data_IF_634241239079
#
_entry.id   IF_634241239079
#
_cell.length_a   1.000
_cell.length_b   1.000
_cell.length_c   1.000
_cell.angle_alpha   90.00
_cell.angle_beta   90.00
_cell.angle_gamma   90.00
#
_symmetry.space_group_name_H-M   'P 1'
#
loop_
_entity.id
_entity.type
_entity.pdbx_description
1 polymer ?
#
# COMPACT_ATOMS: atom_id res chain seq x y z
N UNK A 1 -11.78 -37.63 22.55
CA UNK A 1 -12.47 -37.00 21.21
C UNK A 1 -13.82 -37.54 21.98
N UNK A 2 -15.23 -37.30 22.00
CA UNK A 2 -16.26 -37.77 21.70
C UNK A 2 -16.48 -38.34 20.15
N UNK A 3 -16.38 -39.48 19.54
CA UNK A 3 -17.11 -39.29 17.91
C UNK A 3 -18.37 -39.17 18.04
N UNK A 4 -18.29 -38.06 17.77
CA UNK A 4 -20.17 -37.63 16.46
C UNK A 4 -20.28 -38.76 15.92
N UNK A 5 -20.75 -39.93 16.21
CA UNK A 5 -22.11 -39.95 15.46
C UNK A 5 -23.30 -39.40 14.58
N UNK A 6 -23.00 -38.83 13.36
CA UNK A 6 -23.78 -38.49 12.55
C UNK A 6 -24.61 -38.87 11.47
N UNK A 7 -24.19 -40.01 11.46
CA UNK A 7 -24.48 -40.68 10.40
C UNK A 7 -25.64 -41.24 10.26
N UNK A 8 -26.58 -41.46 11.01
CA UNK A 8 -27.90 -41.83 11.63
C UNK A 8 -28.82 -40.82 11.64
N UNK A 9 -28.23 -39.62 11.92
CA UNK A 9 -29.28 -38.83 11.82
C UNK A 9 -30.01 -38.57 10.23
N UNK A 10 -31.60 -38.39 10.35
CA UNK A 10 -32.63 -37.87 9.66
C UNK A 10 -32.14 -36.35 8.73
N UNK A 11 -32.03 -35.94 7.83
CA UNK A 11 -31.87 -34.86 7.44
C UNK A 11 -32.33 -33.70 7.94
N UNK A 12 -33.73 -33.40 8.69
CA UNK A 12 -34.36 -33.01 9.46
C UNK A 12 -33.62 -32.70 10.61
N UNK A 13 -33.09 -33.80 11.49
CA UNK A 13 -32.39 -34.27 12.28
C UNK A 13 -31.11 -33.37 12.89
N UNK A 14 -30.48 -33.66 11.68
CA UNK A 14 -29.05 -32.76 11.43
C UNK A 14 -28.83 -31.67 11.07
N UNK A 15 -29.92 -30.96 10.25
CA UNK A 15 -30.25 -29.94 10.78
C UNK A 15 -30.20 -28.89 11.71
N UNK A 16 -31.21 -28.94 12.43
CA UNK A 16 -31.58 -29.01 13.52
C UNK A 16 -30.55 -29.16 14.78
N UNK A 17 -30.01 -30.01 14.70
CA UNK A 17 -28.73 -30.04 15.13
C UNK A 17 -27.70 -29.65 15.31
N UNK A 18 -27.36 -29.30 13.71
CA UNK A 18 -26.41 -28.36 12.98
C UNK A 18 -26.62 -26.49 13.68
N UNK A 19 -27.71 -26.38 13.30
CA UNK A 19 -28.68 -25.18 14.29
C UNK A 19 -28.38 -24.80 15.54
N UNK A 20 -28.50 -25.71 16.13
CA UNK A 20 -28.04 -25.66 18.04
C UNK A 20 -26.58 -25.53 17.83
N UNK A 21 -25.75 -26.38 17.27
CA UNK A 21 -23.98 -25.96 17.18
C UNK A 21 -23.84 -24.78 17.08
N UNK A 22 -24.53 -24.11 15.96
CA UNK A 22 -24.06 -23.19 15.10
C UNK A 22 -24.52 -21.47 16.20
N UNK A 23 -25.79 -21.49 17.42
CA UNK A 23 -25.69 -20.49 17.97
C UNK A 23 -24.93 -21.12 19.21
N UNK A 24 -24.75 -22.19 19.53
CA UNK A 24 -23.92 -22.10 20.74
C UNK A 24 -22.25 -21.88 20.31
N UNK A 25 -21.83 -22.06 19.55
CA UNK A 25 -20.51 -21.58 18.17
C UNK A 25 -21.02 -20.21 18.52
N UNK A 26 -21.55 -19.48 18.32
CA UNK A 26 -21.89 -17.61 18.52
C UNK A 26 -21.56 -17.57 19.74
N UNK A 27 -22.42 -18.08 20.91
CA UNK A 27 -22.40 -17.74 22.30
C UNK A 27 -20.95 -18.03 23.16
N UNK A 28 -20.21 -19.27 22.33
CA UNK A 28 -19.10 -19.36 22.63
C UNK A 28 -18.15 -18.34 22.20
N UNK A 29 -18.58 -18.21 21.24
CA UNK A 29 -17.42 -17.13 20.44
C UNK A 29 -17.80 -15.03 20.92
N UNK A 30 -19.05 -14.85 21.76
CA UNK A 30 -19.03 -13.74 22.25
C UNK A 30 -18.34 -14.22 23.83
N UNK A 31 -18.16 -15.31 24.93
CA UNK A 31 -17.49 -14.91 25.59
C UNK A 31 -16.17 -14.96 25.55
N UNK A 32 -15.38 -15.65 24.20
CA UNK A 32 -13.87 -15.55 24.05
C UNK A 32 -13.86 -14.46 23.79
N UNK A 33 -14.83 -13.67 23.29
CA UNK A 33 -14.29 -11.85 22.94
C UNK A 33 -14.09 -10.90 24.55
N UNK A 34 -15.12 -11.70 25.30
CA UNK A 34 -15.12 -10.97 26.41
C UNK A 34 -14.14 -11.04 27.43
N UNK A 35 -13.87 -12.36 27.52
CA UNK A 35 -12.08 -12.97 27.80
C UNK A 35 -11.14 -12.07 27.08
N UNK A 36 -10.66 -11.87 25.88
CA UNK A 36 -9.80 -11.28 24.99
C UNK A 36 -9.94 -9.62 25.33
N UNK A 37 -10.93 -8.79 25.81
CA UNK A 37 -11.50 -7.96 26.05
C UNK A 37 -10.46 -7.62 27.20
N UNK A 38 -11.11 -8.31 28.40
CA UNK A 38 -10.27 -8.11 29.48
C UNK A 38 -8.98 -8.52 29.50
N UNK A 39 -8.49 -9.87 29.03
CA UNK A 39 -7.13 -9.87 28.90
C UNK A 39 -5.93 -8.23 28.23
N UNK A 40 -7.17 -7.89 26.99
CA UNK A 40 -6.43 -6.42 26.35
C UNK A 40 -6.38 -5.26 27.60
N UNK A 41 -7.14 -5.41 28.74
CA UNK A 41 -7.56 -4.81 29.38
C UNK A 41 -6.29 -4.42 30.64
N UNK A 42 -6.12 -5.48 31.05
CA UNK A 42 -5.43 -6.07 32.06
C UNK A 42 -4.10 -6.56 31.47
N UNK A 43 -3.66 -6.38 30.19
CA UNK A 43 -2.37 -6.77 29.28
C UNK A 43 -2.07 -7.60 30.51
N UNK A 44 -2.38 -9.16 30.69
CA UNK A 44 -2.63 -10.19 30.54
C UNK A 44 -0.93 -11.09 30.26
N UNK A 45 -1.11 -10.55 28.71
CA UNK A 45 0.06 -11.26 27.91
C UNK A 45 1.59 -10.81 28.16
N UNK A 46 1.76 -9.62 29.17
CA UNK A 46 3.06 -9.03 29.69
C UNK A 46 3.46 -9.72 30.54
N UNK A 47 2.74 -10.48 31.88
CA UNK A 47 2.76 -11.47 32.91
C UNK A 47 3.11 -12.69 31.94
N UNK A 48 3.05 -12.96 30.88
CA UNK A 48 3.27 -14.04 30.43
C UNK A 48 4.48 -13.82 29.18
N UNK A 49 5.21 -13.30 29.15
CA UNK A 49 6.21 -13.04 28.65
C UNK A 49 6.32 -12.50 27.00
N UNK A 50 4.97 -12.22 26.73
CA UNK A 50 4.00 -11.53 25.30
C UNK A 50 4.50 -10.50 24.81
N UNK A 51 5.28 -9.50 23.82
CA UNK A 51 5.26 -8.28 23.75
C UNK A 51 4.04 -7.76 23.31
N UNK A 52 2.59 -8.58 22.83
CA UNK A 52 1.29 -8.17 22.81
C UNK A 52 0.26 -8.93 23.32
N UNK A 53 -0.89 -8.67 23.37
CA UNK A 53 -1.45 -9.60 22.56
C UNK A 53 -2.22 -10.47 21.09
N UNK A 54 -1.65 -9.49 20.13
CA UNK A 54 -1.58 -10.54 18.98
C UNK A 54 -0.51 -11.76 19.50
N UNK A 55 0.33 -11.34 19.69
CA UNK A 55 1.68 -12.55 19.51
C UNK A 55 0.80 -13.79 20.23
N UNK A 56 0.51 -13.17 21.38
CA UNK A 56 -0.24 -14.06 22.58
C UNK A 56 -1.02 -15.11 21.84
N UNK A 57 -2.20 -14.66 21.41
CA UNK A 57 -3.24 -15.01 20.73
C UNK A 57 -2.54 -16.20 19.82
N UNK A 58 -1.62 -15.58 18.79
CA UNK A 58 -1.11 -16.40 18.09
C UNK A 58 -0.36 -17.95 18.42
N UNK A 59 0.67 -17.29 19.27
CA UNK A 59 1.71 -18.60 19.97
C UNK A 59 1.31 -19.30 20.74
N UNK A 60 0.61 -18.52 21.58
CA UNK A 60 -0.30 -19.95 23.18
C UNK A 60 -1.09 -20.52 22.40
N UNK A 61 -2.14 -19.73 21.60
CA UNK A 61 -3.58 -20.25 21.93
C UNK A 61 -3.64 -20.25 20.21
N UNK A 62 -2.14 -20.79 19.18
CA UNK A 62 -2.80 -21.20 17.81
C UNK A 62 -3.80 -20.41 17.24
N UNK A 63 -3.85 -19.31 17.58
CA UNK A 63 -4.40 -18.47 16.39
C UNK A 63 -4.18 -18.05 14.91
N UNK A 64 -4.85 -18.38 13.86
CA UNK A 64 -3.98 -17.98 12.38
C UNK A 64 -3.82 -16.13 12.98
N UNK A 65 -3.14 -15.82 12.01
CA UNK A 65 -3.02 -14.47 12.19
C UNK A 65 -4.43 -13.07 12.18
N UNK A 66 -5.16 -13.88 10.95
CA UNK A 66 -6.51 -13.13 10.39
C UNK A 66 -7.00 -13.46 11.70
N UNK A 67 -6.87 -14.74 11.90
CA UNK A 67 -8.22 -15.34 13.28
C UNK A 67 -8.01 -14.23 14.44
N UNK A 68 -6.75 -14.33 15.00
CA UNK A 68 -6.60 -13.31 15.99
C UNK A 68 -6.83 -11.70 15.88
N UNK A 69 -6.27 -11.33 14.69
CA UNK A 69 -6.97 -9.83 14.71
C UNK A 69 -8.41 -9.53 14.38
N UNK A 70 -8.89 -10.40 13.79
CA UNK A 70 -10.54 -10.23 13.87
C UNK A 70 -11.04 -10.11 15.33
N UNK A 71 -10.39 -11.08 16.29
CA UNK A 71 -10.84 -11.05 17.49
C UNK A 71 -10.67 -10.31 18.31
N UNK A 72 -9.46 -9.81 18.21
CA UNK A 72 -8.48 -8.64 18.85
C UNK A 72 -9.44 -7.07 18.66
N UNK A 73 -10.08 -7.11 17.28
CA UNK A 73 -10.82 -6.00 16.89
C UNK A 73 -12.23 -6.19 17.57
N UNK A 74 -12.78 -6.93 17.25
CA UNK A 74 -13.90 -7.44 17.69
C UNK A 74 -14.36 -6.85 19.14
N UNK A 75 -13.30 -7.53 19.61
CA UNK A 75 -13.58 -7.45 21.24
C UNK A 75 -12.87 -5.94 21.85
N UNK A 76 -11.92 -5.56 21.32
CA UNK A 76 -12.44 -3.85 21.71
C UNK A 76 -13.51 -2.85 21.35
N UNK A 77 -13.65 -3.34 20.02
CA UNK A 77 -14.97 -2.72 19.91
C UNK A 77 -16.33 -3.19 20.61
N UNK A 78 -16.44 -4.29 20.86
CA UNK A 78 -17.33 -4.84 22.41
C UNK A 78 -17.38 -4.55 23.64
N UNK A 79 -15.99 -3.79 23.74
CA UNK A 79 -15.70 -3.22 25.23
C UNK A 79 -16.11 -1.93 25.02
N UNK A 80 -16.01 -1.13 24.06
CA UNK A 80 -16.70 0.02 23.40
C UNK A 80 -18.11 0.57 23.04
N UNK A 81 -18.69 -0.67 22.71
CA UNK A 81 -20.55 -1.18 21.89
C UNK A 81 -20.78 -2.16 22.81
N UNK A 82 -21.06 -2.71 23.67
CA UNK A 82 -21.58 -3.81 24.86
C UNK A 82 -22.87 -4.34 23.87
N UNK A 83 -23.74 -3.71 23.17
CA UNK A 83 -24.85 -4.31 22.57
C UNK A 83 -24.30 -5.43 21.46
N UNK A 84 -23.24 -5.12 20.82
CA UNK A 84 -22.44 -5.71 19.74
C UNK A 84 -22.76 -7.60 20.29
N UNK A 85 -22.62 -7.88 22.03
CA UNK A 85 -22.99 -8.90 22.40
C UNK A 85 -24.15 -9.98 21.70
N UNK A 86 -25.22 -9.11 21.65
CA UNK A 86 -26.58 -9.77 21.24
C UNK A 86 -26.43 -10.00 19.96
N UNK A 87 -26.18 -8.97 19.16
CA UNK A 87 -25.67 -9.51 17.17
C UNK A 87 -25.20 -10.64 17.07
N UNK A 88 -24.02 -10.60 17.99
CA UNK A 88 -23.18 -11.69 17.66
C UNK A 88 -23.59 -12.73 18.03
N UNK A 89 -24.52 -13.38 18.84
CA UNK A 89 -25.24 -14.26 19.46
C UNK A 89 -26.23 -14.83 18.65
N UNK A 90 -27.17 -13.72 18.04
CA UNK A 90 -27.83 -13.71 16.97
C UNK A 90 -27.75 -14.50 15.68
N UNK A 91 -26.44 -13.59 15.41
CA UNK A 91 -26.02 -13.88 14.19
C UNK A 91 -26.21 -12.72 13.53
N UNK A 92 -26.65 -11.51 13.79
CA UNK A 92 -26.96 -10.61 12.60
C UNK A 92 -25.38 -9.81 12.60
N UNK A 93 -24.23 -9.54 13.18
CA UNK A 93 -23.16 -9.49 13.08
C UNK A 93 -22.21 -10.84 13.09
N UNK A 94 -21.05 -10.71 12.58
CA UNK A 94 -20.07 -11.76 13.01
C UNK A 94 -18.63 -10.91 12.78
N UNK A 95 -17.70 -11.60 13.54
CA UNK A 95 -16.35 -11.51 13.47
C UNK A 95 -15.37 -10.57 12.33
N UNK A 96 -15.98 -10.71 10.86
CA UNK A 96 -15.22 -9.80 9.97
C UNK A 96 -15.82 -8.69 9.56
N UNK A 97 -16.93 -8.62 9.87
CA UNK A 97 -17.89 -7.06 9.84
C UNK A 97 -17.15 -6.57 10.35
N UNK A 98 -17.31 -6.74 11.89
CA UNK A 98 -16.51 -6.01 13.16
C UNK A 98 -14.87 -5.69 13.18
N UNK A 99 -14.47 -6.82 12.56
CA UNK A 99 -13.23 -6.47 12.39
C UNK A 99 -12.92 -4.76 11.41
N UNK A 100 -14.03 -4.92 10.22
CA UNK A 100 -13.93 -4.41 8.86
C UNK A 100 -14.37 -2.80 9.50
N UNK A 101 -15.54 -2.58 10.56
CA UNK A 101 -15.79 -1.73 11.48
C UNK A 101 -14.95 -0.87 11.80
N UNK A 102 -13.93 -1.47 12.42
CA UNK A 102 -12.79 -1.25 13.60
C UNK A 102 -12.10 -0.72 12.67
N UNK A 103 -11.53 -1.32 11.70
CA UNK A 103 -10.77 -0.65 10.45
C UNK A 103 -10.86 0.55 10.15
N UNK A 104 -12.32 0.82 9.83
CA UNK A 104 -13.09 2.14 9.63
C UNK A 104 -12.83 3.34 10.03
N UNK A 105 -13.64 2.62 11.36
CA UNK A 105 -13.05 3.80 12.37
C UNK A 105 -11.64 4.32 12.58
N UNK A 106 -11.02 3.40 12.79
CA UNK A 106 -9.27 4.21 12.43
C UNK A 106 -8.68 4.69 11.60
N UNK A 107 -9.66 4.60 10.83
CA UNK A 107 -8.97 5.13 9.02
C UNK A 107 -9.56 6.62 8.96
N UNK A 108 -11.14 6.65 9.52
CA UNK A 108 -11.36 8.11 9.83
C UNK A 108 -10.90 8.92 10.92
N UNK A 109 -10.49 7.84 12.14
CA UNK A 109 -9.80 8.75 13.04
C UNK A 109 -8.23 9.41 12.54
N UNK A 110 -7.68 8.20 11.69
CA UNK A 110 -6.50 9.13 11.12
C UNK A 110 -6.68 9.78 9.97
N UNK A 111 -7.60 10.04 9.17
CA UNK A 111 -7.88 10.84 7.88
C UNK A 111 -8.21 12.12 8.94
N UNK A 112 -9.13 12.15 9.12
CA UNK A 112 -10.21 13.57 10.09
C UNK A 112 -9.64 14.12 11.12
N UNK A 113 -8.73 13.49 11.42
CA UNK A 113 -7.96 13.33 13.20
C UNK A 113 -9.13 13.35 14.26
N UNK A 114 -10.28 12.86 13.99
CA UNK A 114 -11.34 13.04 15.41
C UNK A 114 -11.60 11.75 15.75
N UNK A 115 -12.14 11.16 16.89
CA UNK A 115 -12.67 9.98 17.00
C UNK A 115 -14.50 10.25 16.97
N UNK A 116 -14.73 8.65 16.94
CA UNK A 116 -16.03 8.61 16.69
C UNK A 116 -16.35 8.44 18.00
N UNK A 117 -17.77 8.77 17.71
CA UNK A 117 -18.50 8.32 19.11
C UNK A 117 -19.20 6.88 19.21
N UNK A 118 -19.41 6.79 20.31
CA UNK A 118 -20.13 5.75 20.70
C UNK A 118 -21.96 5.26 20.04
N UNK A 119 -22.11 6.87 19.76
CA UNK A 119 -23.46 6.29 18.91
C UNK A 119 -23.57 6.50 17.53
N UNK A 120 -22.22 7.40 16.86
CA UNK A 120 -22.24 6.61 15.45
C UNK A 120 -21.45 5.25 15.33
N UNK A 121 -20.89 4.89 16.35
CA UNK A 121 -20.35 3.09 15.92
C UNK A 121 -22.18 2.19 16.05
N UNK A 122 -22.16 2.84 16.82
CA UNK A 122 -24.14 2.24 16.83
C UNK A 122 -24.51 2.23 15.57
N UNK A 123 -25.10 3.63 14.72
CA UNK A 123 -25.43 3.41 13.79
C UNK A 123 -24.92 2.70 12.66
N UNK A 124 -23.91 2.63 12.58
CA UNK A 124 -23.20 1.96 11.61
C UNK A 124 -23.02 0.64 11.79
N UNK A 125 -22.95 0.40 12.89
CA UNK A 125 -23.58 -1.43 12.94
C UNK A 125 -24.95 -2.24 13.20
N UNK A 126 -25.61 -1.03 13.18
CA UNK A 126 -27.28 -1.24 12.95
C UNK A 126 -27.18 -1.55 11.52
N UNK A 127 -26.03 -0.15 10.53
CA UNK A 127 -26.68 -0.78 9.25
C UNK A 127 -26.04 -1.67 7.87
N UNK A 128 -25.29 -2.65 8.92
CA UNK A 128 -24.28 -3.79 8.40
C UNK A 128 -25.31 -5.15 9.15
N UNK A 129 -26.02 -4.98 9.74
CA UNK A 129 -26.86 -6.26 10.20
C UNK A 129 -27.30 -7.01 9.09
N UNK A 130 -26.94 -8.38 9.29
CA UNK A 130 -27.53 -9.10 7.99
C UNK A 130 -27.14 -9.07 6.69
N UNK A 131 -26.03 -8.09 6.74
CA UNK A 131 -25.32 -7.96 5.34
C UNK A 131 -24.22 -8.87 4.51
N UNK A 132 -23.86 -9.27 3.64
CA UNK A 132 -22.90 -9.74 3.14
C UNK A 132 -21.45 -9.10 3.36
N UNK A 133 -20.73 -9.66 3.80
CA UNK A 133 -19.32 -8.82 4.00
C UNK A 133 -18.53 -7.87 2.60
N UNK A 134 -19.17 -7.89 1.22
CA UNK A 134 -19.15 -6.96 0.21
C UNK A 134 -20.28 -5.81 0.51
N UNK A 135 -21.08 -5.85 0.92
CA UNK A 135 -22.05 -5.11 0.86
C UNK A 135 -21.99 -4.11 2.60
N UNK A 136 -21.06 -4.94 3.23
CA UNK A 136 -20.64 -4.02 4.45
C UNK A 136 -19.63 -3.26 4.15
N UNK A 137 -18.89 -3.53 3.60
CA UNK A 137 -17.29 -2.43 2.61
C UNK A 137 -18.23 -1.27 1.69
N UNK A 138 -19.28 -1.59 1.23
CA UNK A 138 -19.96 -0.54 0.45
C UNK A 138 -20.42 0.08 1.27
N UNK A 139 -21.44 -0.15 2.44
CA UNK A 139 -22.38 0.88 3.80
C UNK A 139 -21.08 1.76 4.12
N UNK A 140 -20.14 0.87 4.76
CA UNK A 140 -18.81 1.43 5.68
C UNK A 140 -18.21 2.68 4.78
N UNK A 141 -18.33 2.58 3.77
CA UNK A 141 -17.58 3.60 2.14
C UNK A 141 -18.22 4.46 2.25
N UNK A 142 -19.47 4.48 2.07
CA UNK A 142 -20.67 5.46 1.59
C UNK A 142 -20.99 6.34 3.32
N UNK A 143 -21.46 5.58 4.34
CA UNK A 143 -21.66 6.09 5.21
C UNK A 143 -20.64 6.70 5.81
N UNK A 144 -19.59 6.64 5.71
CA UNK A 144 -17.87 7.08 6.10
C UNK A 144 -17.06 7.87 5.39
N UNK A 145 -17.69 8.17 4.40
CA UNK A 145 -17.28 9.17 3.27
C UNK A 145 -15.26 8.76 3.11
N UNK A 146 -15.10 7.42 3.17
CA UNK A 146 -13.98 6.92 3.00
C UNK A 146 -13.47 7.21 1.50
N UNK A 147 -12.73 8.11 1.35
CA UNK A 147 -11.80 7.43 -0.13
C UNK A 147 -11.62 6.06 -0.21
N UNK A 148 -12.10 5.46 -1.39
CA UNK A 148 -11.80 4.16 -2.18
C UNK A 148 -9.97 4.26 -2.51
N UNK A 149 -9.59 3.66 -1.49
CA UNK A 149 -8.15 3.50 -1.48
C UNK A 149 -7.68 3.10 -2.73
N UNK A 150 -7.35 3.28 -3.75
CA UNK A 150 -7.06 3.07 -5.03
C UNK A 150 -5.03 3.03 -4.72
N UNK A 151 -4.45 2.41 -4.11
CA UNK A 151 -3.23 2.99 -3.45
C UNK A 151 -2.53 1.48 -4.34
N UNK A 152 -1.80 1.44 -5.54
CA UNK A 152 -1.64 -0.21 -6.09
C UNK A 152 -0.33 -0.54 -5.43
N UNK A 153 -0.83 -1.53 -5.13
CA UNK A 153 0.14 -2.76 -3.92
C UNK A 153 0.50 -3.62 -4.64
N UNK A 154 2.13 -3.62 -4.53
CA UNK A 154 3.51 -4.12 -5.14
C UNK A 154 3.79 -5.44 -3.85
N UNK A 155 3.72 -6.66 -4.29
CA UNK A 155 3.94 -7.44 -3.18
C UNK A 155 4.99 -8.57 -4.06
N UNK A 156 6.45 -8.50 -3.60
CA UNK A 156 7.88 -8.94 -3.74
C UNK A 156 7.13 -10.42 -2.96
N UNK A 157 7.88 -11.24 -4.14
CA UNK A 157 7.79 -13.08 -3.09
C UNK A 157 9.09 -13.54 -3.31
N UNK A 158 9.10 -14.32 -2.74
CA UNK A 158 10.83 -14.93 -1.94
C UNK A 158 11.08 -15.54 -3.18
N UNK A 159 10.68 -15.72 -4.26
CA UNK A 159 10.62 -16.50 -5.42
C UNK A 159 11.59 -15.03 -6.61
N UNK A 160 11.20 -14.00 -6.18
CA UNK A 160 11.33 -12.60 -6.96
C UNK A 160 10.42 -12.08 -8.00
N UNK A 161 9.10 -13.01 -8.19
CA UNK A 161 8.20 -12.58 -8.60
C UNK A 161 7.45 -11.59 -7.74
N UNK A 162 6.51 -10.72 -8.67
CA UNK A 162 6.06 -9.63 -8.23
C UNK A 162 4.22 -9.30 -8.38
N UNK A 163 3.73 -9.50 -7.07
CA UNK A 163 2.05 -9.16 -6.96
C UNK A 163 1.91 -7.89 -7.38
N UNK A 164 1.71 -7.40 -8.52
CA UNK A 164 0.60 -6.01 -8.51
C UNK A 164 -0.82 -6.41 -8.39
N UNK A 165 -1.46 -5.30 -7.64
CA UNK A 165 -2.78 -5.42 -7.42
C UNK A 165 -3.08 -3.77 -7.58
N UNK A 166 -4.05 -3.81 -8.71
CA UNK A 166 -4.65 -2.19 -9.12
C UNK A 166 -5.86 -1.92 -9.01
N UNK A 167 -6.36 -1.05 -8.48
CA UNK A 167 -7.74 -0.84 -8.67
C UNK A 167 -8.32 -0.02 -10.03
N UNK A 168 -8.63 -0.76 -10.84
CA UNK A 168 -9.30 0.35 -12.04
C UNK A 168 -10.76 0.53 -12.07
N UNK A 169 -10.68 2.24 -12.79
CA UNK A 169 -12.44 2.19 -13.34
C UNK A 169 -12.85 1.94 -14.53
N UNK A 170 -14.08 1.37 -14.39
CA UNK A 170 -14.54 1.36 -15.10
C UNK A 170 -13.79 1.52 -17.15
N UNK A 171 -14.04 2.64 -17.25
CA UNK A 171 -13.38 3.28 -18.09
C UNK A 171 -12.00 2.65 -18.54
N UNK A 172 -10.95 2.92 -17.69
CA UNK A 172 -9.85 2.15 -17.53
C UNK A 172 -9.75 0.81 -17.85
N UNK A 173 -10.51 -0.18 -17.25
CA UNK A 173 -10.60 -1.41 -17.43
C UNK A 173 -11.41 -1.50 -19.27
N UNK A 174 -11.82 -0.79 -19.72
CA UNK A 174 -12.89 -0.40 -21.15
C UNK A 174 -11.34 -0.67 -21.79
N UNK A 175 -10.37 0.98 -21.38
CA UNK A 175 -9.66 0.87 -22.63
C UNK A 175 -8.33 -0.41 -22.19
N UNK A 176 -8.13 -0.76 -21.69
CA UNK A 176 -7.16 -2.32 -21.48
C UNK A 176 -7.76 -3.58 -22.14
N UNK A 177 -8.77 -3.67 -21.79
CA UNK A 177 -9.22 -4.35 -22.79
C UNK A 177 -9.44 -4.27 -24.49
N UNK A 178 -9.84 -3.30 -24.47
CA UNK A 178 -9.85 -2.78 -26.04
C UNK A 178 -8.28 -2.75 -26.76
N UNK A 179 -7.83 -2.30 -25.85
CA UNK A 179 -5.47 -2.86 -25.54
C UNK A 179 -5.56 -4.37 -26.27
N UNK A 180 -5.84 -5.16 -25.04
CA UNK A 180 -5.89 -6.31 -24.96
C UNK A 180 -6.02 -6.96 -26.64
N UNK A 181 -7.26 -6.28 -27.13
CA UNK A 181 -8.14 -6.68 -28.29
C UNK A 181 -7.16 -6.60 -29.54
N UNK A 182 -6.65 -5.80 -29.42
CA UNK A 182 -5.71 -5.17 -30.86
C UNK A 182 -4.73 -5.40 -30.80
N UNK A 183 -3.37 -6.54 -29.51
CA UNK A 183 -2.67 -7.31 -29.31
C UNK A 183 -2.70 -8.78 -29.87
N UNK A 184 -4.52 -9.33 -29.85
CA UNK A 184 -4.21 -10.54 -29.89
C UNK A 184 -3.49 -11.55 -30.71
N UNK A 185 -3.02 -10.88 -31.75
CA UNK A 185 -2.07 -11.47 -32.75
C UNK A 185 -0.84 -11.61 -32.40
N UNK A 186 -0.68 -10.55 -31.37
CA UNK A 186 0.89 -10.47 -31.42
C UNK A 186 0.87 -11.12 -29.82
N UNK A 187 0.38 -11.33 -28.87
CA UNK A 187 0.32 -11.65 -27.29
C UNK A 187 -1.11 -12.69 -27.58
N UNK A 188 -0.52 -14.08 -27.95
CA UNK A 188 -2.04 -15.07 -27.91
C UNK A 188 -2.63 -15.49 -26.58
N UNK A 189 -1.38 -15.63 -25.36
CA UNK A 189 -1.98 -15.56 -24.36
C UNK A 189 -2.75 -14.44 -23.93
N UNK A 190 -4.01 -14.40 -23.25
CA UNK A 190 -4.89 -13.35 -22.52
C UNK A 190 -4.35 -13.23 -21.50
N UNK A 191 -3.46 -12.96 -21.00
CA UNK A 191 -2.56 -12.70 -19.54
C UNK A 191 -2.29 -11.54 -19.62
N UNK A 192 -2.47 -10.63 -18.15
CA UNK A 192 -2.61 -9.14 -18.31
C UNK A 192 -1.08 -8.88 -18.51
N UNK A 193 -0.28 -9.53 -17.38
CA UNK A 193 1.31 -9.60 -17.39
C UNK A 193 1.82 -9.32 -18.79
N UNK A 194 1.34 -10.26 -19.69
CA UNK A 194 2.14 -10.35 -20.99
C UNK A 194 1.59 -9.08 -21.83
N UNK A 195 0.37 -8.90 -22.30
CA UNK A 195 -0.44 -7.82 -22.63
C UNK A 195 0.38 -6.36 -22.13
N UNK A 196 0.11 -6.04 -20.90
CA UNK A 196 1.07 -5.00 -20.27
C UNK A 196 2.34 -4.60 -20.53
N UNK A 197 3.01 -6.12 -20.43
CA UNK A 197 4.50 -5.95 -20.93
C UNK A 197 4.78 -5.45 -22.16
N UNK A 198 3.98 -6.13 -23.31
CA UNK A 198 4.35 -5.75 -24.50
C UNK A 198 3.89 -4.21 -24.87
N UNK A 199 2.62 -3.83 -24.68
CA UNK A 199 2.67 -2.38 -24.88
C UNK A 199 3.73 -1.46 -24.09
N UNK A 200 3.99 -2.20 -23.03
CA UNK A 200 5.19 -0.92 -22.37
C UNK A 200 6.41 -0.75 -23.37
N UNK A 201 6.46 -1.89 -23.61
CA UNK A 201 7.96 -2.32 -24.58
C UNK A 201 7.61 -1.75 -25.97
N UNK A 202 6.62 -1.67 -26.15
CA UNK A 202 6.01 -1.06 -27.80
C UNK A 202 6.48 1.19 -27.43
N UNK A 203 5.75 1.02 -26.61
CA UNK A 203 5.99 2.66 -25.74
C UNK A 203 7.49 2.80 -25.51
N UNK A 204 8.45 2.14 -24.67
CA UNK A 204 9.69 2.22 -24.76
C UNK A 204 10.46 2.39 -25.71
N UNK A 205 10.06 1.52 -26.73
CA UNK A 205 10.96 1.39 -27.96
C UNK A 205 10.50 2.51 -28.77
N UNK A 206 9.44 3.04 -28.95
CA UNK A 206 8.95 4.18 -29.76
C UNK A 206 10.07 5.36 -29.44
N UNK A 207 10.00 5.79 -27.74
CA UNK A 207 10.13 6.53 -27.35
C UNK A 207 11.97 6.94 -27.39
N UNK A 208 12.29 5.32 -26.94
CA UNK A 208 14.02 5.19 -27.36
C UNK A 208 14.18 5.68 -29.22
N UNK A 209 13.71 4.75 -30.01
CA UNK A 209 14.07 4.92 -31.14
C UNK A 209 13.54 6.71 -32.07
N UNK A 210 12.70 7.34 -32.14
CA UNK A 210 12.52 8.78 -31.30
C UNK A 210 14.13 9.50 -31.13
N UNK A 211 14.77 9.26 -29.82
CA UNK A 211 15.25 9.53 -29.53
C UNK A 211 17.10 9.67 -30.36
N UNK A 212 17.26 8.67 -30.93
CA UNK A 212 18.14 8.07 -31.78
C UNK A 212 18.30 8.53 -33.41
N UNK A 213 17.05 8.83 -33.48
CA UNK A 213 17.16 9.49 -34.74
C UNK A 213 17.48 11.31 -34.73
N UNK A 214 16.97 11.51 -33.75
CA UNK A 214 17.10 13.21 -33.76
C UNK A 214 18.62 13.24 -33.06
N UNK A 215 19.56 12.39 -32.94
CA UNK A 215 21.01 12.56 -32.97
C UNK A 215 21.69 12.60 -33.94
N UNK A 216 21.18 12.11 -35.24
CA UNK A 216 21.86 11.65 -36.28
C UNK A 216 21.76 13.24 -37.43
N UNK A 217 21.95 13.87 -37.49
CA UNK A 217 21.82 15.21 -38.46
C UNK A 217 22.22 16.67 -37.04
N UNK A 218 23.68 15.94 -37.13
CA UNK A 218 24.35 17.60 -36.92
C UNK A 218 26.16 17.09 -37.41
N UNK A 219 26.38 16.91 -38.43
CA UNK A 219 28.10 17.48 -38.77
C UNK A 219 27.42 18.86 -39.14
N UNK A 220 28.63 19.87 -38.95
CA UNK A 220 30.37 19.33 -38.65
C UNK A 220 30.32 21.07 -39.11
N UNK A 221 31.11 21.72 -38.20
CA UNK A 221 32.51 22.56 -38.08
C UNK A 221 33.45 23.16 -36.48
N UNK A 222 34.94 23.22 -36.70
CA UNK A 222 35.19 23.55 -35.82
C UNK A 222 35.68 25.26 -36.07
N UNK A 223 35.54 26.32 -34.87
CA UNK A 223 36.26 27.27 -34.66
C UNK A 223 36.16 27.18 -33.23
N UNK A 224 37.71 27.72 -33.44
CA UNK A 224 38.49 27.78 -31.64
C UNK A 224 38.40 29.89 -30.89
N UNK A 225 38.13 29.70 -29.79
CA UNK A 225 38.57 31.21 -29.23
C UNK A 225 37.99 32.51 -28.84
N UNK A 226 36.87 33.15 -28.03
CA UNK A 226 38.69 33.34 -26.63
C UNK A 226 37.72 33.97 -25.62
N UNK A 227 38.24 34.40 -24.89
CA UNK A 227 37.18 34.50 -23.66
C UNK A 227 36.66 35.93 -23.58
N UNK A 228 35.40 35.97 -22.23
CA UNK A 228 35.75 37.16 -21.70
C UNK A 228 34.35 37.11 -20.70
N UNK A 229 34.53 37.27 -19.30
CA UNK A 229 33.37 37.49 -18.11
C UNK A 229 32.50 38.50 -18.41
N UNK A 230 30.88 37.77 -18.46
CA UNK A 230 29.78 38.40 -17.78
C UNK A 230 28.58 37.41 -16.94
N UNK A 231 28.99 37.75 -16.21
CA UNK A 231 27.80 36.15 -15.28
C UNK A 231 26.24 36.39 -15.78
N UNK A 232 26.01 36.12 -16.70
CA UNK A 232 24.81 36.12 -17.11
C UNK A 232 24.31 34.30 -16.98
N UNK A 233 23.01 33.88 -16.70
CA UNK A 233 22.89 32.77 -15.70
C UNK A 233 22.75 31.78 -17.04
N UNK A 234 23.45 30.95 -17.45
CA UNK A 234 23.64 30.31 -18.80
C UNK A 234 22.72 29.03 -17.64
N UNK A 235 21.95 28.40 -18.43
CA UNK A 235 21.17 27.08 -17.95
C UNK A 235 21.90 26.06 -18.43
N UNK A 236 21.98 25.08 -17.88
CA UNK A 236 22.68 23.82 -18.46
C UNK A 236 21.92 23.40 -19.46
N UNK A 237 22.70 23.29 -20.54
CA UNK A 237 22.33 22.72 -21.83
C UNK A 237 21.53 21.89 -21.72
N UNK A 238 20.18 21.04 -22.52
CA UNK A 238 19.62 20.02 -22.38
C UNK A 238 20.31 18.95 -22.93
N UNK A 239 21.34 18.80 -23.38
CA UNK A 239 22.46 17.77 -23.95
C UNK A 239 23.10 17.53 -22.70
N UNK A 240 23.72 18.06 -21.83
CA UNK A 240 24.33 18.06 -20.79
C UNK A 240 23.34 17.59 -20.10
N UNK A 241 22.30 18.18 -19.83
CA UNK A 241 21.18 17.11 -18.63
C UNK A 241 21.10 15.69 -19.03
N UNK A 242 20.87 15.57 -20.47
CA UNK A 242 20.84 13.97 -20.81
C UNK A 242 21.90 13.29 -20.64
N UNK A 243 23.14 13.86 -20.79
CA UNK A 243 24.63 12.86 -20.72
C UNK A 243 24.26 12.27 -19.09
N UNK A 244 24.13 13.56 -18.40
CA UNK A 244 24.53 13.38 -16.86
C UNK A 244 23.05 12.30 -16.17
N UNK A 245 21.81 12.23 -16.87
CA UNK A 245 21.36 11.74 -16.26
C UNK A 245 21.14 10.00 -16.98
N UNK A 246 21.78 10.36 -18.53
CA UNK A 246 21.86 8.58 -18.81
C UNK A 246 23.73 7.84 -18.23
N UNK A 247 24.36 8.84 -18.07
CA UNK A 247 25.77 7.85 -16.98
C UNK A 247 25.62 7.51 -15.39
N UNK A 248 24.50 8.39 -15.05
CA UNK A 248 24.37 7.74 -13.68
C UNK A 248 22.88 7.81 -13.49
N UNK A 249 22.15 6.23 -13.39
CA UNK A 249 20.85 5.71 -13.68
C UNK A 249 20.37 5.63 -11.61
N UNK A 250 21.37 6.24 -10.81
CA UNK A 250 20.93 5.81 -9.57
C UNK A 250 21.36 7.27 -8.58
N UNK A 251 20.55 7.32 -7.54
CA UNK A 251 21.02 8.21 -6.30
C UNK A 251 22.67 8.36 -5.96
N UNK A 252 23.13 9.36 -6.35
CA UNK A 252 24.70 9.30 -5.84
C UNK A 252 24.76 10.19 -4.22
N UNK A 253 23.62 10.24 -3.64
CA UNK A 253 24.01 11.13 -2.36
C UNK A 253 24.66 9.64 -1.08
N UNK A 254 25.88 10.45 -0.55
CA UNK A 254 26.39 9.82 0.58
C UNK A 254 26.47 10.53 1.56
N UNK A 255 25.86 9.59 2.74
CA UNK A 255 25.89 10.35 4.33
C UNK A 255 27.45 10.65 4.63
N UNK A 256 27.44 11.79 5.40
CA UNK A 256 28.84 11.87 6.02
C UNK A 256 29.15 11.19 7.11
N UNK A 257 28.47 10.61 7.86
CA UNK A 257 28.35 9.59 8.80
C UNK A 257 28.81 8.05 9.00
N UNK A 258 28.14 7.84 7.71
CA UNK A 258 28.27 6.39 7.54
C UNK A 258 28.79 5.75 6.56
N UNK A 259 28.64 6.87 5.48
CA UNK A 259 29.23 6.71 4.33
C UNK A 259 28.27 5.88 3.26
N UNK A 260 26.81 5.68 3.89
CA UNK A 260 26.35 4.89 3.03
C UNK A 260 25.71 5.39 1.83
N UNK A 261 25.32 5.02 0.44
CA UNK A 261 25.06 5.83 -0.65
C UNK A 261 23.24 5.25 -0.80
N UNK A 262 22.69 5.99 -1.37
CA UNK A 262 21.35 6.03 -1.22
C UNK A 262 20.76 5.13 -2.59
N UNK A 263 21.07 5.14 -3.64
CA UNK A 263 21.52 4.11 -4.46
C UNK A 263 19.52 4.09 -5.06
N UNK A 264 18.96 4.80 -4.86
CA UNK A 264 17.82 5.10 -5.85
C UNK A 264 17.60 5.35 -6.68
N UNK A 265 16.21 4.67 -7.70
CA UNK A 265 16.39 5.21 -9.15
C UNK A 265 15.35 5.87 -9.86
N UNK A 266 14.61 6.36 -8.34
CA UNK A 266 13.05 7.15 -9.21
C UNK A 266 13.70 8.44 -8.80
N UNK A 267 12.75 9.47 -9.63
CA UNK A 267 12.55 10.69 -9.75
C UNK A 267 13.92 11.29 -9.17
N UNK A 268 15.24 11.11 -10.58
CA UNK A 268 16.20 11.81 -10.18
C UNK A 268 16.54 13.41 -11.00
N UNK A 269 17.26 14.05 -10.02
CA UNK A 269 17.35 15.18 -10.59
C UNK A 269 18.69 15.90 -10.65
N UNK A 270 19.22 16.28 -11.66
CA UNK A 270 20.88 17.07 -11.70
C UNK A 270 20.84 17.82 -10.50
N UNK A 271 22.04 18.23 -9.95
CA UNK A 271 22.17 19.14 -8.71
C UNK A 271 23.94 19.26 -9.14
N UNK A 272 24.25 20.28 -8.35
CA UNK A 272 25.92 20.73 -8.90
C UNK A 272 26.44 20.36 -7.53
N UNK A 273 27.36 19.49 -7.27
CA UNK A 273 28.29 19.42 -6.13
C UNK A 273 28.90 20.36 -5.36
N UNK A 274 29.12 21.07 -5.63
CA UNK A 274 29.36 22.53 -5.52
C UNK A 274 28.38 23.52 -5.71
N UNK A 275 27.33 24.19 -5.52
CA UNK A 275 26.87 25.02 -5.54
C UNK A 275 26.75 26.23 -6.70
N UNK A 276 26.05 26.74 -7.72
CA UNK A 276 26.47 27.90 -8.55
C UNK A 276 26.64 29.36 -7.40
N UNK A 277 26.21 29.40 -6.42
CA UNK A 277 26.05 30.27 -5.77
C UNK A 277 27.19 30.42 -4.87
N UNK A 278 28.05 29.12 -4.51
CA UNK A 278 29.18 28.94 -3.60
C UNK A 278 30.14 29.10 -5.15
N UNK A 279 29.82 29.21 -6.05
CA UNK A 279 31.12 29.37 -7.30
C UNK A 279 31.42 28.25 -7.89
N UNK A 280 30.27 27.29 -7.94
CA UNK A 280 30.03 26.38 -8.72
C UNK A 280 30.05 26.10 -10.48
N UNK A 281 30.94 25.25 -10.96
CA UNK A 281 30.66 25.33 -12.59
C UNK A 281 29.93 24.80 -12.69
N UNK A 282 29.36 24.52 -14.54
CA UNK A 282 28.76 23.30 -15.33
C UNK A 282 29.22 22.46 -15.54
N UNK A 283 30.45 22.54 -15.24
CA UNK A 283 31.42 21.31 -15.98
C UNK A 283 30.96 19.66 -15.39
N UNK A 284 30.95 18.73 -16.08
CA UNK A 284 30.14 17.21 -15.88
C UNK A 284 30.91 16.87 -14.71
N UNK A 285 32.10 17.29 -13.90
CA UNK A 285 32.76 16.44 -12.76
C UNK A 285 32.11 17.58 -11.64
N UNK A 286 31.24 18.32 -11.67
CA UNK A 286 30.56 19.55 -10.71
C UNK A 286 29.42 18.62 -10.47
N UNK A 287 28.56 17.86 -11.61
CA UNK A 287 27.15 17.58 -11.66
C UNK A 287 27.47 15.97 -11.12
N UNK A 288 26.34 15.97 -10.20
CA UNK A 288 25.48 14.88 -9.44
C UNK A 288 24.39 14.65 -9.94
N UNK A 289 23.78 13.07 -9.95
CA UNK A 289 22.05 12.90 -9.81
C UNK A 289 21.97 12.46 -8.21
N UNK A 290 20.88 13.18 -7.85
CA UNK A 290 20.01 12.94 -6.73
C UNK A 290 18.43 12.46 -6.64
N UNK A 291 17.87 11.73 -5.60
CA UNK A 291 16.70 11.84 -5.87
C UNK A 291 15.75 13.04 -5.40
N UNK A 292 14.60 13.69 -5.74
CA UNK A 292 14.18 14.36 -4.86
C UNK A 292 14.24 14.72 -3.62
N UNK A 293 13.91 14.21 -2.74
CA UNK A 293 14.19 13.72 -1.28
C UNK A 293 15.69 14.56 -1.12
N UNK A 294 16.60 13.45 -1.43
CA UNK A 294 18.44 13.95 -1.63
C UNK A 294 18.41 15.30 -2.39
N UNK A 295 18.10 15.76 -2.79
CA UNK A 295 18.19 17.04 -3.26
C UNK A 295 17.40 17.80 -2.42
N UNK A 296 16.41 17.87 -2.21
CA UNK A 296 15.73 18.53 -0.87
C UNK A 296 16.75 19.08 0.55
N UNK A 297 16.87 17.86 0.75
CA UNK A 297 17.70 17.55 2.18
C UNK A 297 19.31 17.89 1.85
N UNK A 298 19.72 18.76 0.54
CA UNK A 298 21.05 18.70 0.47
C UNK A 298 21.33 20.43 0.49
N UNK A 299 19.76 21.16 -0.36
CA UNK A 299 19.06 22.03 -0.60
C UNK A 299 19.20 23.12 1.28
N UNK A 300 18.50 22.22 2.25
CA UNK A 300 18.43 22.72 3.14
C UNK A 300 19.59 22.95 3.99
N UNK A 301 20.88 22.06 3.48
CA UNK A 301 21.58 21.70 4.39
C UNK A 301 22.70 22.95 4.53
N UNK A 302 22.38 23.31 3.46
CA UNK A 302 23.20 24.15 2.54
C UNK A 302 22.49 25.58 3.31
N UNK A 303 21.47 25.87 2.80
CA UNK A 303 20.81 26.94 3.42
C UNK A 303 20.88 27.34 4.90
N UNK A 304 21.17 26.45 5.53
CA UNK A 304 21.20 26.54 6.95
C UNK A 304 22.63 26.76 7.37
N UNK A 305 24.09 26.79 5.84
CA UNK A 305 24.93 27.23 6.30
C UNK A 305 25.59 28.10 5.59
N UNK A 306 24.60 29.07 4.66
CA UNK A 306 25.06 30.51 4.65
C UNK A 306 24.28 31.38 4.75
#
# INVERSE_FOLDING_TARGET
MQNFKIGYLSNADLLARFGKLVQTERKITHLVLECIAEIDSRKLYLDKAYPSLYEFLVREFGYSSSAALRRIESARLLREVPEVAQKIESGALNLSQLSKVQQAVRTVQKMENRQMDVTEKQELLKSIEHTTQQQTEVILSQALSLPIFTEDKEKNHRDESVTLTITLSKEQMAILKQAQDLIAHAVPEKKWADSITYLAQKEIKRRTQTVLASSVNSDSTPVASVAACQKNRTPLSPRLKKIVLQNHRCCQFKDKTTGKTCGSTRFLQIDHRQAVWAGGSNDIQNLQVLCAQHNLHKYRQENFLS
#
